data_IF_362869110576
#
_entry.id   IF_362869110576
#
_cell.length_a   1.000
_cell.length_b   1.000
_cell.length_c   1.000
_cell.angle_alpha   90.00
_cell.angle_beta   90.00
_cell.angle_gamma   90.00
#
_symmetry.space_group_name_H-M   'P 1'
#
loop_
_entity.id
_entity.type
_entity.pdbx_description
1 polymer ?
#
# COMPACT_ATOMS: atom_id res chain seq x y z
N UNK A 1 -0.17 -26.64 -5.00
CA UNK A 1 -1.29 -25.60 -5.21
C UNK A 1 -0.76 -24.34 -5.26
N UNK A 2 -1.36 -23.25 -5.80
CA UNK A 2 -0.97 -22.05 -6.34
C UNK A 2 -1.33 -21.39 -4.57
N UNK A 3 -0.49 -20.51 -3.79
CA UNK A 3 -1.24 -20.13 -3.05
C UNK A 3 -2.44 -19.18 -2.89
N UNK A 4 -3.22 -19.12 -2.23
CA UNK A 4 -4.92 -18.55 -1.97
C UNK A 4 -4.59 -17.13 -1.93
N UNK A 5 -4.50 -16.42 -2.83
CA UNK A 5 -4.61 -15.10 -3.08
C UNK A 5 -5.71 -14.39 -2.66
N UNK A 6 -5.99 -13.46 -1.67
CA UNK A 6 -7.08 -12.11 -1.33
C UNK A 6 -7.40 -10.63 -1.66
N UNK A 7 -7.93 -9.92 -1.98
CA UNK A 7 -8.25 -8.55 -2.42
C UNK A 7 -7.83 -7.88 -1.02
N UNK A 8 -6.43 -6.95 -0.77
CA UNK A 8 -6.50 -6.25 0.46
C UNK A 8 -6.28 -4.75 -0.15
N UNK A 9 -7.25 -3.94 0.56
CA UNK A 9 -7.62 -2.44 0.00
C UNK A 9 -6.44 -2.02 1.49
N UNK A 10 -4.74 -1.44 0.82
CA UNK A 10 -4.04 -0.63 1.65
C UNK A 10 -4.55 0.62 1.73
N UNK A 11 -4.29 1.73 2.83
CA UNK A 11 -4.27 2.79 2.91
C UNK A 11 -3.45 3.48 3.83
N UNK A 12 -2.94 4.86 2.95
CA UNK A 12 -1.37 5.59 3.84
C UNK A 12 -1.54 6.80 3.39
N UNK A 13 -0.56 7.79 3.60
CA UNK A 13 -0.21 8.94 3.22
C UNK A 13 1.23 9.20 2.52
N UNK A 14 1.35 9.91 1.45
CA UNK A 14 2.42 10.12 0.66
C UNK A 14 2.78 11.30 1.15
N UNK A 15 4.04 11.74 1.87
CA UNK A 15 4.65 12.73 2.39
C UNK A 15 5.68 13.50 1.43
N UNK A 16 5.40 14.00 0.59
CA UNK A 16 5.93 15.28 -0.44
C UNK A 16 6.99 16.03 -0.12
N UNK A 17 8.21 15.43 -0.45
CA UNK A 17 9.49 16.00 0.06
C UNK A 17 9.78 17.79 0.26
N UNK A 18 9.14 18.32 -0.75
CA UNK A 18 8.84 19.79 -1.52
C UNK A 18 8.28 20.82 0.20
N UNK A 19 7.25 20.18 0.22
CA UNK A 19 6.15 21.15 1.12
C UNK A 19 6.23 20.60 2.14
N UNK A 20 5.97 18.95 2.75
CA UNK A 20 5.56 17.82 3.70
C UNK A 20 4.53 17.95 3.97
N UNK A 21 3.70 18.18 2.55
CA UNK A 21 2.28 17.94 2.26
C UNK A 21 1.76 16.66 2.57
N UNK A 22 0.79 15.90 3.10
CA UNK A 22 0.30 14.31 3.03
C UNK A 22 -0.60 14.38 2.15
N UNK A 23 -0.65 13.55 1.68
CA UNK A 23 -1.46 12.94 0.06
C UNK A 23 -2.52 11.80 0.32
N UNK A 24 -3.18 11.52 0.99
CA UNK A 24 -4.21 10.09 1.29
C UNK A 24 -3.91 9.55 0.16
N UNK A 25 -3.70 7.68 -0.05
CA UNK A 25 -3.66 7.52 -1.17
C UNK A 25 -4.50 5.65 -0.33
N UNK A 26 -5.04 4.91 -1.72
CA UNK A 26 -6.07 4.14 -1.10
C UNK A 26 -5.40 2.84 -2.25
N UNK A 27 -4.74 1.35 -1.96
CA UNK A 27 -4.49 0.72 -3.15
C UNK A 27 -4.77 -0.57 -3.18
N UNK A 28 -5.87 -0.58 -4.03
CA UNK A 28 -6.15 -2.13 -3.90
C UNK A 28 -5.25 -3.18 -4.43
N UNK A 29 -4.63 -4.36 -4.08
CA UNK A 29 -3.84 -5.12 -4.05
C UNK A 29 -4.38 -6.69 -3.85
N UNK A 30 -4.09 -7.70 -4.65
CA UNK A 30 -4.25 -9.02 -4.65
C UNK A 30 -2.75 -9.52 -3.29
N UNK A 31 -2.70 -10.23 -2.55
CA UNK A 31 -1.95 -10.94 -1.65
C UNK A 31 -2.48 -12.30 -1.24
N UNK A 32 -1.24 -12.80 -0.07
CA UNK A 32 -1.50 -14.00 0.26
C UNK A 32 -2.27 -13.36 2.18
N UNK A 33 -1.70 -12.58 2.56
CA UNK A 33 -2.02 -12.10 3.69
C UNK A 33 -1.39 -10.57 3.72
N UNK A 34 -1.84 -9.65 5.10
CA UNK A 34 -1.21 -8.40 5.26
C UNK A 34 0.18 -8.01 5.25
N UNK A 35 1.29 -9.19 5.45
CA UNK A 35 2.49 -8.36 4.98
C UNK A 35 2.78 -8.39 3.54
N UNK A 36 2.15 -9.45 3.05
CA UNK A 36 2.73 -9.60 1.35
C UNK A 36 1.74 -8.38 1.26
N UNK A 37 0.69 -8.27 1.22
CA UNK A 37 0.03 -6.61 0.70
C UNK A 37 1.23 -5.32 1.06
N UNK A 38 1.01 -5.39 2.02
CA UNK A 38 2.35 -4.43 3.01
C UNK A 38 3.26 -4.02 1.96
N UNK A 39 4.01 -5.29 1.70
CA UNK A 39 5.30 -5.61 0.78
C UNK A 39 5.50 -4.92 -0.13
N UNK A 40 3.93 -5.52 -0.97
CA UNK A 40 4.02 -5.44 -2.40
C UNK A 40 3.42 -3.77 -3.02
N UNK A 41 2.66 -2.95 -2.32
CA UNK A 41 2.53 -1.74 -1.77
C UNK A 41 3.60 -0.55 -1.40
N UNK A 42 4.00 -0.94 -0.69
CA UNK A 42 5.64 -0.36 -0.55
C UNK A 42 6.87 -0.50 -1.87
N UNK A 43 6.72 -1.73 -2.30
CA UNK A 43 7.43 -1.71 -3.46
C UNK A 43 6.68 -0.67 -4.80
N UNK A 44 5.51 -0.84 -5.27
CA UNK A 44 4.85 -0.08 -5.79
C UNK A 44 4.93 1.35 -5.69
N UNK A 45 4.73 1.86 -4.14
CA UNK A 45 5.19 3.58 -3.92
C UNK A 45 6.75 3.36 -4.33
N UNK A 46 7.21 2.75 -4.25
CA UNK A 46 8.95 3.09 -3.65
C UNK A 46 9.66 3.21 -5.86
N UNK A 47 9.09 2.14 -6.28
CA UNK A 47 8.82 2.53 -8.00
C UNK A 47 8.09 3.55 -8.50
N UNK A 48 7.21 4.02 -7.82
CA UNK A 48 6.43 4.91 -8.78
C UNK A 48 6.04 6.75 -7.98
N UNK A 49 6.23 6.26 -6.95
CA UNK A 49 6.26 7.52 -6.15
C UNK A 49 7.36 8.17 -6.10
N UNK A 50 7.28 10.15 -6.36
CA UNK A 50 8.82 10.57 -6.28
C UNK A 50 9.31 10.79 -5.13
N UNK A 51 10.23 10.25 -5.00
CA UNK A 51 10.89 10.74 -3.20
C UNK A 51 10.51 11.36 -2.30
N UNK A 52 9.12 10.71 -1.90
CA UNK A 52 8.42 10.94 -0.96
C UNK A 52 8.17 9.45 0.14
N UNK A 53 8.42 10.00 1.58
CA UNK A 53 7.81 8.89 2.33
C UNK A 53 6.81 8.78 2.45
N UNK A 54 6.62 7.36 2.55
CA UNK A 54 5.28 6.95 2.02
C UNK A 54 5.25 6.34 4.03
N UNK A 55 3.75 6.44 4.56
CA UNK A 55 3.00 5.75 5.84
C UNK A 55 1.71 4.97 5.39
N UNK A 56 1.88 3.68 5.64
CA UNK A 56 1.10 2.85 5.74
C UNK A 56 0.19 3.39 7.07
N UNK A 57 -1.45 3.43 6.91
CA UNK A 57 -1.96 3.94 8.00
C UNK A 57 -2.89 2.52 8.39
N UNK A 58 -3.58 1.93 7.02
CA UNK A 58 -4.71 0.95 7.70
C UNK A 58 -4.43 -0.38 6.41
N UNK A 59 -4.71 -1.52 6.57
CA UNK A 59 -5.40 -2.35 5.62
C UNK A 59 -6.39 -3.01 6.23
N UNK A 60 -7.09 -3.40 4.58
CA UNK A 60 -8.45 -3.97 4.98
C UNK A 60 -8.30 -5.23 4.21
N UNK A 61 -8.41 -6.14 4.93
CA UNK A 61 -8.97 -7.44 3.71
C UNK A 61 -10.45 -7.49 3.62
N UNK A 62 -10.70 -6.89 1.84
CA UNK A 62 -11.97 -7.73 1.28
C UNK A 62 -12.20 -8.96 1.94
N UNK A 63 -13.07 -9.29 2.61
CA UNK A 63 -13.74 -10.62 2.81
C UNK A 63 -15.37 -10.36 1.55
N UNK A 64 -15.30 -11.14 0.55
CA UNK A 64 -16.66 -11.20 0.34
C UNK A 64 -18.03 -11.83 0.87
#
# INVERSE_FOLDING_TARGET
>A
MPPKEYSFKVKGVLIKEKDKSEDDFSIFISAMDDNHAVMLVREHLRKHAPRGNSIIKGIEKKSD
#
